data_IF_507668876509
#
_entry.id   IF_507668876509
#
_cell.length_a   1.000
_cell.length_b   1.000
_cell.length_c   1.000
_cell.angle_alpha   90.00
_cell.angle_beta   90.00
_cell.angle_gamma   90.00
#
_symmetry.space_group_name_H-M   'P 1'
#
loop_
_entity.id
_entity.type
_entity.pdbx_description
1 polymer ?
#
# COMPACT_ATOMS: atom_id res chain seq x y z
N UNK A 1 32.82 13.79 8.04
CA UNK A 1 31.41 12.84 8.01
C UNK A 1 32.01 11.82 8.92
N UNK A 2 32.05 11.09 9.69
CA UNK A 2 32.59 9.99 10.58
C UNK A 2 31.41 8.62 9.54
N UNK A 3 32.40 7.77 9.38
CA UNK A 3 31.06 6.55 8.46
C UNK A 3 30.15 6.20 9.47
N UNK A 4 30.49 5.74 10.71
CA UNK A 4 28.67 6.01 11.58
C UNK A 4 27.51 6.80 11.39
N UNK A 5 27.84 7.99 11.42
CA UNK A 5 26.67 8.98 11.23
C UNK A 5 26.10 8.97 9.70
N UNK A 6 27.16 8.51 8.38
CA UNK A 6 26.87 8.33 7.58
C UNK A 6 25.78 7.11 7.51
N UNK A 7 26.04 6.01 8.25
CA UNK A 7 24.98 5.00 8.07
C UNK A 7 23.98 5.18 8.82
N UNK A 8 23.72 5.78 9.89
CA UNK A 8 22.64 6.76 10.27
C UNK A 8 21.99 7.09 9.61
N UNK A 9 22.61 7.91 8.95
CA UNK A 9 21.90 8.76 7.82
C UNK A 9 21.24 7.38 6.94
N UNK A 10 22.35 7.12 6.13
CA UNK A 10 21.37 5.47 5.38
C UNK A 10 20.49 4.92 6.05
N UNK A 11 20.16 4.84 7.20
CA UNK A 11 19.07 4.14 7.85
C UNK A 11 17.79 4.78 7.38
N UNK A 12 18.14 6.27 8.39
CA UNK A 12 16.77 7.05 8.71
C UNK A 12 16.34 6.98 7.31
N UNK A 13 17.05 7.48 6.07
CA UNK A 13 16.43 7.87 4.97
C UNK A 13 15.81 6.41 4.38
N UNK A 14 17.02 5.22 4.27
CA UNK A 14 16.59 4.34 3.78
C UNK A 14 15.56 3.25 4.24
N UNK A 15 15.03 3.46 5.81
CA UNK A 15 14.33 2.24 6.16
C UNK A 15 12.54 3.34 5.46
N UNK A 16 12.06 4.48 5.92
CA UNK A 16 10.75 5.19 5.16
C UNK A 16 11.20 4.98 3.67
N UNK A 17 11.91 4.98 2.94
CA UNK A 17 12.04 4.82 1.68
C UNK A 17 11.26 3.42 1.45
N UNK A 18 11.92 2.73 2.16
CA UNK A 18 11.95 0.62 1.61
C UNK A 18 10.56 0.55 2.04
N UNK A 19 10.14 1.27 3.27
CA UNK A 19 8.48 1.14 3.97
C UNK A 19 7.26 1.87 2.57
N UNK A 20 7.92 3.07 2.24
CA UNK A 20 7.23 3.15 1.44
C UNK A 20 7.03 2.67 -0.45
N UNK A 21 8.15 2.21 -0.82
CA UNK A 21 8.50 1.43 -1.81
C UNK A 21 7.05 -0.04 -1.83
N UNK A 22 7.42 -0.57 -0.57
CA UNK A 22 6.41 -2.29 -0.21
C UNK A 22 5.28 -1.18 -0.34
N UNK A 23 4.68 -0.63 0.25
CA UNK A 23 3.26 0.08 0.20
C UNK A 23 2.69 0.63 -0.87
N UNK A 24 3.72 0.34 -1.94
CA UNK A 24 3.50 0.92 -3.53
C UNK A 24 3.21 -0.52 -4.42
N UNK A 25 4.30 -1.30 -4.19
CA UNK A 25 3.94 -2.79 -4.69
C UNK A 25 2.98 -3.50 -4.14
N UNK A 26 3.28 -3.52 -2.40
CA UNK A 26 2.03 -4.45 -2.46
C UNK A 26 0.83 -4.36 -2.64
N UNK A 27 0.41 -5.28 -3.52
CA UNK A 27 -1.10 -4.97 -4.05
C UNK A 27 -2.04 -4.73 -2.84
N UNK A 28 -2.66 -3.71 -2.45
CA UNK A 28 -3.86 -3.22 -1.70
C UNK A 28 -4.99 -4.08 -1.60
N UNK A 29 -4.91 -5.12 -0.35
CA UNK A 29 -5.98 -6.21 -0.33
C UNK A 29 -7.46 -5.21 -1.04
N UNK A 30 -8.12 -5.15 -1.68
CA UNK A 30 -8.82 -4.18 -1.72
C UNK A 30 -9.83 -5.29 -1.37
N UNK A 31 -10.73 -4.78 0.03
CA UNK A 31 -12.13 -5.85 0.03
C UNK A 31 -12.78 -6.84 -1.10
N UNK A 32 -13.15 -7.72 -1.18
CA UNK A 32 -13.71 -8.04 -2.74
C UNK A 32 -14.99 -6.83 -2.57
N UNK A 33 -15.73 -7.13 -1.82
CA UNK A 33 -16.82 -6.36 -1.76
C UNK A 33 -16.67 -4.76 -1.79
N UNK A 34 -15.52 -4.13 -1.76
CA UNK A 34 -15.05 -2.57 -2.14
C UNK A 34 -15.37 -2.62 -3.65
N UNK A 35 -15.42 -3.41 -4.21
CA UNK A 35 -15.33 -3.53 -5.83
C UNK A 35 -15.94 -3.27 -6.44
N UNK A 36 -16.18 -1.91 -7.45
CA UNK A 36 -17.52 -1.86 -8.51
C UNK A 36 -17.95 -3.05 -9.01
N UNK A 37 -17.47 -4.33 -9.13
CA UNK A 37 -18.20 -5.13 -9.78
C UNK A 37 -19.23 -5.92 -8.33
N UNK A 38 -18.67 -5.82 -7.54
CA UNK A 38 -20.00 -6.43 -6.25
C UNK A 38 -21.14 -5.38 -5.33
N UNK A 39 -20.50 -4.13 -5.77
CA UNK A 39 -21.57 -2.76 -5.43
C UNK A 39 -22.27 -3.24 -6.80
N UNK A 40 -21.92 -3.54 -7.94
CA UNK A 40 -22.98 -3.44 -9.30
C UNK A 40 -24.18 -4.79 -9.02
N UNK A 41 -23.36 -6.27 -9.10
CA UNK A 41 -24.36 -6.96 -8.74
C UNK A 41 -25.47 -6.90 -7.75
N UNK A 42 -24.92 -6.42 -6.11
CA UNK A 42 -25.66 -6.30 -5.44
C UNK A 42 -26.79 -5.10 -5.79
N UNK A 43 -26.37 -4.03 -6.41
CA UNK A 43 -27.51 -2.75 -7.23
C UNK A 43 -28.96 -4.03 -8.63
N UNK A 44 -28.06 -4.78 -9.33
CA UNK A 44 -28.67 -5.84 -9.89
C UNK A 44 -29.73 -6.84 -9.41
N UNK A 45 -29.28 -7.10 -8.17
CA UNK A 45 -30.15 -8.14 -7.46
C UNK A 45 -30.91 -7.07 -6.58
N UNK A 46 -30.66 -5.83 -6.23
CA UNK A 46 -32.01 -4.73 -5.85
C UNK A 46 -32.99 -4.41 -6.56
N UNK A 47 -32.79 -4.28 -7.76
CA UNK A 47 -33.71 -3.75 -9.20
C UNK A 47 -34.63 -5.29 -9.14
N UNK A 48 -34.30 -6.30 -8.95
CA UNK A 48 -35.54 -7.40 -9.35
C UNK A 48 -36.48 -8.08 -8.02
#
# INVERSE_FOLDING_TARGET
MNAWALLGLAVCIGLPLSVLIATLVVPQLIPKDRKVDAIRRRIENEDR
#
